data_IF_859809444561
#
_entry.id   IF_859809444561
#
_cell.length_a   1.000
_cell.length_b   1.000
_cell.length_c   1.000
_cell.angle_alpha   90.00
_cell.angle_beta   90.00
_cell.angle_gamma   90.00
#
_symmetry.space_group_name_H-M   'P 1'
#
loop_
_entity.id
_entity.type
_entity.pdbx_description
1 polymer ?
#
# COMPACT_ATOMS: atom_id res chain seq x y z
N UNK A 1 6.72 -12.64 26.52
CA UNK A 1 6.66 -11.58 25.33
C UNK A 1 7.35 -11.79 24.32
N UNK A 2 8.83 -12.09 24.33
CA UNK A 2 9.85 -12.36 23.58
C UNK A 2 9.37 -13.24 22.67
N UNK A 3 9.08 -14.39 22.88
CA UNK A 3 8.50 -15.52 22.02
C UNK A 3 7.24 -15.49 20.93
N UNK A 4 6.27 -14.56 21.43
CA UNK A 4 5.26 -14.13 20.75
C UNK A 4 5.55 -13.13 19.65
N UNK A 5 6.05 -11.99 19.87
CA UNK A 5 7.07 -11.32 19.47
C UNK A 5 7.97 -12.12 18.03
N UNK A 6 8.62 -12.82 18.35
CA UNK A 6 9.04 -13.39 17.57
C UNK A 6 8.30 -14.23 16.72
N UNK A 7 7.45 -15.07 16.95
CA UNK A 7 6.31 -15.73 16.43
C UNK A 7 5.21 -14.82 15.41
N UNK A 8 5.33 -13.26 16.32
CA UNK A 8 4.53 -12.46 15.20
C UNK A 8 5.60 -12.03 14.05
N UNK A 9 6.49 -11.73 14.06
CA UNK A 9 7.41 -11.25 13.47
C UNK A 9 8.26 -12.43 12.04
N UNK A 10 8.06 -13.76 12.42
CA UNK A 10 7.92 -14.78 11.29
C UNK A 10 7.14 -15.22 10.54
N UNK A 11 5.83 -14.65 11.33
CA UNK A 11 4.65 -14.81 10.39
C UNK A 11 4.32 -14.14 9.42
N UNK A 12 4.92 -12.21 9.67
CA UNK A 12 4.63 -11.52 9.17
C UNK A 12 6.21 -11.80 7.48
N UNK A 13 7.13 -12.38 7.66
CA UNK A 13 7.97 -12.34 6.93
C UNK A 13 7.48 -13.55 6.02
N UNK A 14 6.94 -14.66 6.58
CA UNK A 14 5.95 -15.52 5.70
C UNK A 14 4.77 -15.13 5.05
N UNK A 15 4.31 -14.43 5.02
CA UNK A 15 2.89 -13.21 4.57
C UNK A 15 3.64 -12.91 3.12
N UNK A 16 5.02 -12.74 3.21
CA UNK A 16 5.30 -12.13 2.29
C UNK A 16 5.63 -12.58 0.93
N UNK A 17 6.05 -14.12 1.40
CA UNK A 17 6.14 -15.08 0.39
C UNK A 17 4.53 -15.39 -0.81
N UNK A 18 3.80 -15.20 0.74
CA UNK A 18 2.74 -15.85 -0.24
C UNK A 18 1.74 -14.43 -1.01
N UNK A 19 2.42 -13.35 -0.98
CA UNK A 19 2.34 -12.09 -2.14
C UNK A 19 2.96 -12.78 -3.59
N UNK A 20 2.07 -13.45 -4.08
CA UNK A 20 2.71 -13.71 -5.45
C UNK A 20 2.79 -11.81 -6.02
N UNK A 21 4.04 -11.24 -5.90
CA UNK A 21 3.82 -10.01 -6.60
C UNK A 21 3.64 -9.92 -7.91
N UNK A 22 2.16 -8.98 -7.38
CA UNK A 22 0.88 -8.71 -8.48
C UNK A 22 1.88 -8.11 -9.55
N UNK A 23 2.66 -7.74 -9.68
CA UNK A 23 3.23 -7.38 -11.00
C UNK A 23 3.20 -7.94 -12.13
N UNK A 24 3.52 -9.36 -12.02
CA UNK A 24 3.90 -10.33 -13.11
C UNK A 24 2.54 -10.82 -13.60
N UNK A 25 1.44 -10.82 -12.91
CA UNK A 25 -0.35 -11.70 -13.23
C UNK A 25 -0.74 -10.32 -14.23
N UNK A 26 -0.26 -8.97 -13.33
CA UNK A 26 -1.21 -7.82 -14.23
C UNK A 26 -0.60 -6.82 -15.48
N UNK A 27 0.52 -7.70 -15.54
CA UNK A 27 1.51 -6.93 -16.66
C UNK A 27 1.01 -8.13 -18.14
N UNK A 28 0.79 -9.27 -17.89
CA UNK A 28 0.40 -10.25 -18.86
C UNK A 28 -0.73 -10.45 -19.28
N UNK A 29 -1.50 -9.62 -18.18
CA UNK A 29 -3.50 -9.16 -18.25
C UNK A 29 -3.54 -8.26 -19.42
N UNK A 30 -2.64 -6.94 -19.07
CA UNK A 30 -2.40 -5.87 -20.16
C UNK A 30 -1.82 -6.02 -21.23
N UNK A 31 -0.81 -6.92 -21.13
CA UNK A 31 0.25 -7.24 -22.45
C UNK A 31 -1.14 -8.17 -23.45
N UNK A 32 -1.80 -8.83 -22.99
CA UNK A 32 -2.75 -10.00 -23.64
C UNK A 32 -4.10 -9.02 -23.48
N UNK A 33 -4.59 -7.84 -23.12
CA UNK A 33 -6.00 -7.65 -23.38
C UNK A 33 -6.11 -6.01 -23.76
N UNK A 34 -7.35 -6.12 -24.80
CA UNK A 34 -7.38 -4.71 -25.33
C UNK A 34 -6.95 -3.22 -24.82
N UNK A 35 -6.55 -2.21 -25.65
CA UNK A 35 -6.59 -0.86 -25.04
C UNK A 35 -7.20 -0.24 -24.01
N UNK A 36 -8.55 -0.45 -23.64
CA UNK A 36 -9.36 -1.00 -22.73
C UNK A 36 -8.80 -1.09 -21.01
N UNK A 37 -8.25 -2.24 -21.23
CA UNK A 37 -7.83 -2.39 -20.26
C UNK A 37 -6.74 -2.07 -19.40
N UNK A 38 -5.94 -1.48 -20.47
CA UNK A 38 -4.45 -0.93 -19.85
C UNK A 38 -4.91 0.60 -19.66
N UNK A 39 -5.87 1.16 -20.05
CA UNK A 39 -6.32 2.41 -19.65
C UNK A 39 -7.09 1.68 -17.84
N UNK A 40 -7.93 0.98 -17.89
CA UNK A 40 -8.45 0.89 -16.55
C UNK A 40 -7.88 0.76 -15.44
N UNK A 41 -6.75 -0.13 -15.70
CA UNK A 41 -5.12 -0.38 -15.10
C UNK A 41 -4.88 0.92 -14.47
N UNK A 42 -4.53 2.50 -15.52
CA UNK A 42 -3.78 3.07 -15.59
C UNK A 42 -4.39 4.02 -14.59
N UNK A 43 -5.29 3.89 -14.40
CA UNK A 43 -6.73 4.82 -13.65
C UNK A 43 -7.12 4.42 -12.02
N UNK A 44 -6.54 2.35 -12.18
CA UNK A 44 -6.39 2.34 -10.73
C UNK A 44 -5.15 2.71 -10.40
N UNK A 45 -4.27 2.91 -10.74
CA UNK A 45 -2.99 3.22 -9.90
C UNK A 45 -3.10 4.46 -9.71
N UNK A 46 -3.30 5.65 -10.79
CA UNK A 46 -3.81 6.74 -9.94
C UNK A 46 -4.55 7.15 -9.21
N UNK A 47 -6.07 5.90 -8.74
CA UNK A 47 -6.53 6.15 -7.66
C UNK A 47 -5.80 5.44 -6.40
N UNK A 48 -5.20 4.51 -6.46
CA UNK A 48 -4.55 3.62 -5.27
C UNK A 48 -3.53 5.11 -5.17
N UNK A 49 -2.86 5.85 -5.62
CA UNK A 49 -1.89 6.83 -5.38
C UNK A 49 -2.12 8.34 -4.36
N UNK A 50 -3.83 8.42 -4.17
CA UNK A 50 -4.63 8.89 -3.60
C UNK A 50 -4.34 8.88 -1.96
N UNK A 51 -4.08 7.47 -1.38
CA UNK A 51 -4.00 6.79 -0.30
C UNK A 51 -2.98 7.34 0.20
N UNK A 52 -1.71 7.34 -0.17
CA UNK A 52 -0.38 8.02 0.71
C UNK A 52 -0.15 9.47 0.81
N UNK A 53 -1.07 9.72 -0.17
CA UNK A 53 -1.35 11.38 0.63
C UNK A 53 -2.25 12.16 1.42
N UNK A 54 -3.21 11.12 1.67
CA UNK A 54 -4.58 11.06 2.45
C UNK A 54 -3.68 11.27 3.76
N UNK A 55 -2.69 9.75 3.84
CA UNK A 55 -2.38 9.40 5.27
C UNK A 55 -1.59 10.15 5.25
N UNK A 56 -0.30 11.19 4.45
CA UNK A 56 0.57 12.26 5.03
C UNK A 56 -0.10 13.73 5.64
N UNK A 57 -1.43 13.96 5.18
CA UNK A 57 -2.30 14.74 5.08
C UNK A 57 -2.89 14.66 6.66
N UNK A 58 -3.29 13.49 7.06
CA UNK A 58 -3.95 12.76 8.78
C UNK A 58 -2.67 13.07 9.33
N UNK A 59 -1.45 12.46 9.17
CA UNK A 59 -0.09 12.86 9.71
C UNK A 59 0.67 13.88 10.62
N UNK A 60 0.31 14.86 9.39
CA UNK A 60 0.53 16.69 9.35
C UNK A 60 -0.26 17.02 10.41
N UNK A 61 -1.44 16.47 9.85
CA UNK A 61 -2.86 17.48 10.58
C UNK A 61 -2.45 17.09 12.18
N UNK A 62 -2.57 15.72 12.59
CA UNK A 62 -2.66 15.27 13.64
C UNK A 62 -1.04 15.87 14.62
N UNK A 63 0.46 16.45 13.82
CA UNK A 63 1.58 16.86 14.40
C UNK A 63 1.15 18.23 14.56
N UNK A 64 0.60 18.96 13.46
CA UNK A 64 -0.15 20.43 13.51
C UNK A 64 -0.65 20.75 14.86
N UNK A 65 -1.57 19.68 14.91
CA UNK A 65 -2.40 20.08 16.11
C UNK A 65 -2.36 20.21 17.44
N UNK A 66 -1.17 19.17 17.73
CA UNK A 66 -0.52 18.25 18.87
C UNK A 66 0.73 20.09 19.35
N UNK A 67 1.44 20.27 18.23
CA UNK A 67 1.97 21.60 18.43
C UNK A 67 1.55 22.60 18.98
N UNK A 68 0.41 23.07 18.18
CA UNK A 68 -0.56 24.11 18.92
C UNK A 68 -0.99 23.78 20.19
N UNK A 69 -1.49 23.00 20.27
CA UNK A 69 -1.97 22.52 21.93
C UNK A 69 -0.38 22.56 22.96
N UNK A 70 0.44 22.35 22.60
CA UNK A 70 1.63 22.38 23.60
C UNK A 70 2.40 23.61 23.29
N UNK A 71 1.63 24.54 22.65
CA UNK A 71 2.12 26.13 22.99
C UNK A 71 1.36 27.11 23.47
#
# INVERSE_FOLDING_TARGET
MKKLQFILFLALCLSSVANYSQCAMCKAVVESGDSSYAKGLNDGIVTLMIIPYILVAIVAFIIFRYYKKNI
#
